data_IF_911616202555
#
_entry.id   IF_911616202555
#
_cell.length_a   1.000
_cell.length_b   1.000
_cell.length_c   1.000
_cell.angle_alpha   90.00
_cell.angle_beta   90.00
_cell.angle_gamma   90.00
#
_symmetry.space_group_name_H-M   'P 1'
#
loop_
_entity.id
_entity.type
_entity.pdbx_description
1 polymer ?
#
# COMPACT_ATOMS: atom_id res chain seq x y z
N UNK A 1 12.47 -14.05 13.00
CA UNK A 1 13.71 -13.81 12.92
C UNK A 1 14.27 -12.20 13.20
N UNK A 2 15.19 -12.42 13.57
CA UNK A 2 15.96 -10.78 14.03
C UNK A 2 15.90 -10.80 12.46
N UNK A 3 15.64 -8.95 12.52
CA UNK A 3 16.11 -8.49 11.21
C UNK A 3 15.26 -8.09 10.39
N UNK A 4 13.77 -8.41 10.54
CA UNK A 4 12.23 -7.84 10.03
C UNK A 4 12.24 -6.12 10.31
N UNK A 5 12.76 -5.47 9.11
CA UNK A 5 12.30 -4.24 9.03
C UNK A 5 10.93 -3.47 9.86
N UNK A 6 9.83 -4.73 10.08
CA UNK A 6 8.71 -4.07 10.20
C UNK A 6 8.85 -4.46 12.18
N UNK A 7 10.13 -4.66 12.65
CA UNK A 7 9.54 -4.91 13.83
C UNK A 7 9.54 -3.88 14.86
N UNK A 8 8.53 -3.83 15.64
CA UNK A 8 8.72 -2.54 16.08
C UNK A 8 7.37 -1.37 15.59
N UNK A 9 7.26 -1.77 14.50
CA UNK A 9 6.59 -0.65 13.80
C UNK A 9 4.83 -1.02 14.10
N UNK A 10 3.95 0.41 13.81
CA UNK A 10 2.76 0.84 14.19
C UNK A 10 2.30 0.54 12.77
N UNK A 11 1.01 -0.68 12.55
CA UNK A 11 0.31 -0.83 11.88
C UNK A 11 -0.82 -0.50 11.88
N UNK A 12 -1.53 0.06 10.83
CA UNK A 12 -3.40 0.74 10.81
C UNK A 12 -3.74 0.01 9.60
N UNK A 13 -4.42 -1.09 9.68
CA UNK A 13 -5.50 -1.29 8.31
C UNK A 13 -6.61 -1.22 8.62
N UNK A 14 -7.16 -0.77 7.66
CA UNK A 14 -8.72 0.06 7.12
C UNK A 14 -8.86 -0.86 5.81
N UNK A 15 -10.48 -1.61 5.87
CA UNK A 15 -11.25 -2.04 5.09
C UNK A 15 -12.29 -2.67 5.41
N UNK A 16 -13.72 -1.94 4.74
CA UNK A 16 -15.14 -2.40 5.01
C UNK A 16 -15.09 -3.82 5.16
N UNK A 17 -14.35 -5.24 4.75
CA UNK A 17 -14.21 -6.32 4.65
C UNK A 17 -13.53 -6.95 6.22
N UNK A 18 -13.80 -7.18 6.92
CA UNK A 18 -13.18 -7.90 8.11
C UNK A 18 -12.62 -8.79 8.19
N UNK A 19 -12.81 -9.92 7.26
CA UNK A 19 -11.48 -10.96 6.34
C UNK A 19 -10.66 -10.48 6.43
N UNK A 20 -10.67 -9.76 5.41
CA UNK A 20 -9.52 -8.93 4.58
C UNK A 20 -8.44 -8.44 5.76
N UNK A 21 -8.95 -8.11 6.98
CA UNK A 21 -8.26 -7.37 7.97
C UNK A 21 -7.72 -8.68 8.91
N UNK A 22 -8.99 -9.27 9.02
CA UNK A 22 -7.97 -10.71 9.44
C UNK A 22 -6.62 -11.38 9.29
N UNK A 23 -6.82 -11.64 7.80
CA UNK A 23 -5.92 -12.13 6.85
C UNK A 23 -4.80 -11.67 6.68
N UNK A 24 -4.65 -10.18 6.79
CA UNK A 24 -3.51 -9.34 7.14
C UNK A 24 -2.69 -9.30 7.99
N UNK A 25 -3.52 -9.25 9.41
CA UNK A 25 -3.30 -9.28 10.98
C UNK A 25 -2.50 -10.27 11.32
N UNK A 26 -2.64 -11.74 10.31
CA UNK A 26 -2.53 -12.85 10.30
C UNK A 26 -1.01 -13.12 9.85
N UNK A 27 -1.12 -12.84 8.74
CA UNK A 27 0.03 -12.68 7.80
C UNK A 27 1.60 -11.18 8.39
N UNK A 28 0.73 -10.47 8.94
CA UNK A 28 1.85 -9.67 9.34
C UNK A 28 2.40 -9.99 10.94
N UNK A 29 1.43 -10.65 11.82
CA UNK A 29 1.72 -10.76 12.61
C UNK A 29 2.88 -11.96 13.14
N UNK A 30 2.44 -13.06 11.96
CA UNK A 30 3.63 -13.93 12.13
C UNK A 30 4.58 -13.69 11.52
N UNK A 31 4.75 -12.71 10.90
CA UNK A 31 6.16 -12.07 9.89
C UNK A 31 6.99 -11.53 11.31
N UNK A 32 5.95 -10.95 12.28
CA UNK A 32 6.45 -9.94 12.98
C UNK A 32 5.17 -9.87 14.08
N UNK A 33 5.89 -10.57 15.51
CA UNK A 33 4.94 -10.84 16.40
C UNK A 33 5.21 -8.86 16.86
N UNK A 34 5.99 -8.47 17.31
CA UNK A 34 6.63 -7.54 17.67
C UNK A 34 6.13 -6.12 17.36
N UNK A 35 5.11 -6.17 15.94
CA UNK A 35 4.41 -4.97 14.97
C UNK A 35 2.97 -4.98 16.68
N UNK A 36 2.63 -3.87 16.24
CA UNK A 36 1.38 -3.39 16.73
C UNK A 36 -0.10 -3.44 15.35
N UNK A 37 -0.79 -4.40 15.66
CA UNK A 37 -1.84 -4.25 14.33
C UNK A 37 -3.12 -3.63 14.78
N UNK A 38 -3.74 -2.62 14.13
CA UNK A 38 -4.72 -2.22 14.65
C UNK A 38 -5.75 -1.89 13.11
N UNK A 39 -6.79 -2.03 13.30
CA UNK A 39 -7.74 -2.20 12.27
C UNK A 39 -9.01 -1.16 12.74
N UNK A 40 -9.47 -0.93 11.10
CA UNK A 40 -10.79 0.04 11.43
C UNK A 40 -11.22 -0.77 10.55
N UNK A 41 -12.86 -0.81 10.18
CA UNK A 41 -14.07 -1.09 9.28
C UNK A 41 -14.47 0.19 8.38
N UNK A 42 -14.23 1.29 8.91
CA UNK A 42 -15.30 2.62 8.54
C UNK A 42 -14.17 3.76 8.57
N UNK A 43 -14.22 4.54 7.59
CA UNK A 43 -13.54 5.86 7.33
C UNK A 43 -13.44 6.86 8.71
N UNK A 44 -14.54 7.08 9.74
CA UNK A 44 -14.52 7.36 10.43
C UNK A 44 -13.92 6.96 11.85
N UNK A 45 -13.68 6.02 11.91
CA UNK A 45 -13.09 5.31 13.29
C UNK A 45 -11.63 5.69 12.60
N UNK A 46 -11.06 5.31 11.19
CA UNK A 46 -9.67 5.13 10.63
C UNK A 46 -9.43 6.88 10.37
N UNK A 47 -9.82 7.49 10.40
CA UNK A 47 -9.41 8.97 10.62
C UNK A 47 -9.11 9.16 12.16
N UNK A 48 -10.17 8.72 12.91
CA UNK A 48 -10.10 9.51 14.42
C UNK A 48 -8.78 8.63 15.18
N UNK A 49 -8.47 7.53 14.00
CA UNK A 49 -7.20 6.81 14.76
C UNK A 49 -5.84 7.16 14.36
N UNK A 50 -5.98 7.45 12.71
CA UNK A 50 -4.75 8.24 12.10
C UNK A 50 -4.47 9.68 12.80
N UNK A 51 -5.50 10.54 13.69
CA UNK A 51 -5.28 11.36 13.74
C UNK A 51 -4.66 11.41 15.59
N UNK A 52 -5.31 10.61 16.10
CA UNK A 52 -4.56 10.22 17.65
C UNK A 52 -3.56 9.57 17.49
N UNK A 53 -3.16 8.61 16.77
CA UNK A 53 -2.25 7.99 17.22
C UNK A 53 -1.14 8.00 16.11
N UNK A 54 0.17 7.71 16.07
CA UNK A 54 0.95 7.92 14.97
C UNK A 54 1.44 6.48 14.20
N UNK A 55 0.97 6.58 13.30
CA UNK A 55 1.53 4.62 13.10
C UNK A 55 2.64 5.03 11.65
N UNK A 56 3.13 3.95 11.37
CA UNK A 56 4.44 3.74 10.77
C UNK A 56 4.00 3.43 9.14
N UNK A 57 2.53 2.28 9.07
CA UNK A 57 2.41 1.99 7.87
C UNK A 57 0.61 2.42 7.74
N UNK A 58 0.09 2.49 6.79
CA UNK A 58 -1.47 2.65 6.87
C UNK A 58 -1.41 1.84 5.80
N UNK A 59 -2.62 0.77 5.74
CA UNK A 59 -3.26 0.09 4.48
C UNK A 59 -4.27 -0.21 4.32
N UNK A 60 -4.40 0.51 3.21
CA UNK A 60 -6.06 1.42 2.77
C UNK A 60 -6.74 0.81 1.88
N UNK A 61 -8.07 0.50 1.98
CA UNK A 61 -8.79 -0.07 0.78
C UNK A 61 -9.18 1.45 0.17
N UNK A 62 -9.07 0.71 -1.48
CA UNK A 62 -9.09 2.23 -1.98
C UNK A 62 -11.03 2.74 -2.19
N UNK A 63 -12.12 1.34 -2.14
CA UNK A 63 -13.73 1.65 -1.96
C UNK A 63 -13.86 1.24 -0.39
N UNK A 64 -15.03 1.87 -0.13
CA UNK A 64 -16.07 1.27 0.54
C UNK A 64 -15.29 2.22 2.02
N UNK A 65 -13.60 2.94 2.37
CA UNK A 65 -13.55 3.51 3.25
C UNK A 65 -13.31 4.93 3.10
N UNK A 66 -13.72 5.15 1.49
CA UNK A 66 -12.99 6.40 1.13
C UNK A 66 -11.38 6.66 1.43
N UNK A 67 -10.19 5.43 0.55
CA UNK A 67 -9.09 5.17 0.90
C UNK A 67 -8.27 6.26 0.95
N UNK A 68 -8.74 7.25 -0.65
CA UNK A 68 -7.85 8.67 -1.00
C UNK A 68 -7.80 9.47 0.37
N UNK A 69 -8.73 9.55 0.55
CA UNK A 69 -9.34 10.48 1.58
C UNK A 69 -8.22 10.41 3.21
N UNK A 70 -8.50 8.87 3.34
CA UNK A 70 -7.51 8.63 4.34
C UNK A 70 -5.82 8.66 4.05
N UNK A 71 -5.76 8.28 2.26
CA UNK A 71 -4.48 8.38 2.37
C UNK A 71 -3.51 10.17 2.61
N UNK A 72 -4.55 10.82 1.90
CA UNK A 72 -3.78 12.22 1.91
C UNK A 72 -3.63 12.63 4.03
N UNK A 73 -4.73 11.94 4.77
CA UNK A 73 -4.42 12.53 6.05
C UNK A 73 -2.86 11.47 6.63
N UNK A 74 -3.03 10.67 6.24
CA UNK A 74 -1.89 9.39 6.36
C UNK A 74 -0.56 9.94 6.27
N UNK A 75 -0.45 10.62 4.75
CA UNK A 75 0.48 11.32 3.98
C UNK A 75 1.20 12.52 4.77
N UNK A 76 0.30 13.14 5.51
CA UNK A 76 0.33 14.42 6.15
C UNK A 76 1.09 14.25 7.61
N UNK A 77 0.84 12.88 7.75
CA UNK A 77 1.83 12.44 9.07
C UNK A 77 2.49 11.95 9.07
N UNK A 78 3.43 11.66 7.73
CA UNK A 78 4.67 10.70 6.77
C UNK A 78 4.34 9.35 7.13
N UNK A 79 2.70 8.87 7.56
CA UNK A 79 2.48 7.47 7.51
C UNK A 79 2.76 7.40 6.12
N UNK A 80 3.59 5.92 5.64
CA UNK A 80 3.61 4.82 4.68
C UNK A 80 2.30 4.44 4.39
N UNK A 81 1.91 4.48 3.32
CA UNK A 81 0.58 3.80 2.86
C UNK A 81 1.23 2.78 2.03
N UNK A 82 0.30 2.06 2.15
CA UNK A 82 -0.13 0.31 0.88
C UNK A 82 -1.87 0.69 0.45
N UNK A 83 -1.70 0.61 -0.40
CA UNK A 83 -3.43 0.78 -1.28
C UNK A 83 -3.93 -0.40 -1.42
N UNK A 84 -4.96 -0.76 -0.81
CA UNK A 84 -5.59 -2.30 -1.53
C UNK A 84 -6.89 -2.47 -2.87
N UNK A 85 -6.96 -2.93 -3.79
CA UNK A 85 -8.18 -2.89 -4.83
C UNK A 85 -9.04 -4.33 -4.71
N UNK A 86 -9.72 -4.32 -4.34
CA UNK A 86 -10.54 -5.48 -4.67
C UNK A 86 -10.60 -5.80 -6.14
N UNK A 87 -10.23 -5.09 -7.20
CA UNK A 87 -10.40 -4.98 -8.74
C UNK A 87 -9.35 -5.41 -9.48
N UNK A 88 -9.64 -5.96 -10.61
CA UNK A 88 -7.98 -5.48 -11.92
C UNK A 88 -7.32 -4.34 -11.51
N UNK A 89 -6.54 -4.41 -12.39
CA UNK A 89 -5.43 -3.11 -12.17
C UNK A 89 -6.11 -1.58 -12.82
N UNK A 90 -6.37 -1.03 -12.01
CA UNK A 90 -7.41 0.50 -12.57
C UNK A 90 -6.35 1.15 -12.38
N UNK A 91 -5.45 1.77 -13.93
CA UNK A 91 -4.30 2.79 -14.36
C UNK A 91 -4.59 4.42 -13.34
N UNK A 92 -6.05 4.76 -13.54
CA UNK A 92 -6.37 6.00 -12.95
C UNK A 92 -5.83 5.76 -11.22
N UNK A 93 -6.36 4.92 -10.76
CA UNK A 93 -6.36 4.45 -9.26
C UNK A 93 -4.85 4.50 -9.12
N UNK A 94 -3.77 3.76 -10.31
CA UNK A 94 -2.60 3.77 -10.03
C UNK A 94 -1.90 4.60 -9.98
N UNK A 95 -1.98 5.74 -10.95
CA UNK A 95 -1.32 7.03 -11.05
C UNK A 95 -1.94 7.96 -9.65
N UNK A 96 -2.95 7.69 -9.46
CA UNK A 96 -3.48 8.75 -8.17
C UNK A 96 -2.86 8.51 -7.13
N UNK A 97 -2.90 6.74 -6.98
CA UNK A 97 -1.88 6.71 -5.49
C UNK A 97 -0.49 7.31 -5.67
N UNK A 98 0.17 6.82 -6.80
CA UNK A 98 1.42 7.73 -6.75
C UNK A 98 1.92 9.09 -7.27
N UNK A 99 0.76 9.49 -7.28
CA UNK A 99 0.94 11.19 -7.14
C UNK A 99 0.56 11.26 -5.72
N UNK A 100 -0.29 11.21 -5.26
CA UNK A 100 -0.64 11.11 -3.69
C UNK A 100 -0.03 10.67 -2.43
N UNK A 101 1.60 10.39 -3.25
CA UNK A 101 2.27 9.47 -2.98
C UNK A 101 2.13 8.74 -1.76
N UNK A 102 1.60 7.50 -2.09
CA UNK A 102 1.31 6.26 -1.40
C UNK A 102 2.78 5.63 -1.95
N UNK A 103 2.77 4.50 -0.94
CA UNK A 103 4.04 3.78 -1.63
C UNK A 103 4.04 2.28 -2.33
N UNK A 104 2.77 2.33 -2.11
CA UNK A 104 2.51 0.70 -3.00
C UNK A 104 1.33 0.49 -3.54
N UNK A 105 0.72 -0.15 -4.88
CA UNK A 105 -0.23 -0.34 -4.77
C UNK A 105 -0.77 -1.60 -4.96
N UNK A 106 -1.52 -2.45 -4.30
CA UNK A 106 -2.17 -3.96 -3.93
C UNK A 106 -2.76 -4.59 -4.45
N UNK A 107 -3.32 -5.80 -5.32
CA UNK A 107 -4.52 -6.00 -5.34
C UNK A 107 -4.72 -6.87 -4.28
N UNK A 108 -6.07 -7.35 -3.66
CA UNK A 108 -6.40 -7.88 -2.55
C UNK A 108 -5.93 -9.57 -2.66
N UNK A 109 -5.93 -9.87 -3.96
CA UNK A 109 -5.91 -11.27 -4.22
C UNK A 109 -3.87 -11.52 -3.91
N UNK A 110 -3.52 -10.32 -3.58
CA UNK A 110 -1.74 -11.13 -2.87
C UNK A 110 -1.69 -10.14 -1.62
N UNK A 111 -2.90 -10.65 -0.83
CA UNK A 111 -2.44 -10.41 0.70
C UNK A 111 -1.47 -11.15 0.98
N UNK A 112 -1.47 -12.63 0.89
CA UNK A 112 -0.29 -13.45 0.69
C UNK A 112 1.17 -13.15 0.91
N UNK A 113 1.54 -11.90 -0.14
CA UNK A 113 2.88 -11.15 -0.25
C UNK A 113 3.16 -10.06 0.48
N UNK A 114 2.05 -9.53 1.09
CA UNK A 114 1.80 -8.30 1.68
C UNK A 114 3.09 -7.92 2.53
N UNK A 115 3.63 -9.18 3.52
CA UNK A 115 5.40 -8.75 3.86
C UNK A 115 6.20 -8.03 3.44
N UNK A 116 6.29 -8.79 2.16
CA UNK A 116 7.68 -8.39 1.36
C UNK A 116 7.60 -6.80 1.09
N UNK A 117 6.18 -6.36 0.90
CA UNK A 117 6.08 -4.93 0.38
C UNK A 117 6.26 -4.12 1.20
N UNK A 118 5.38 -4.45 2.24
CA UNK A 118 5.40 -3.45 3.55
C UNK A 118 7.31 -3.76 3.75
N UNK A 119 8.25 -4.96 3.93
CA UNK A 119 9.08 -4.59 4.15
C UNK A 119 10.00 -3.70 3.34
N UNK A 120 9.80 -3.58 1.60
CA UNK A 120 10.36 -2.93 0.84
C UNK A 120 10.06 -1.47 0.84
N UNK A 121 9.04 -1.36 1.91
CA UNK A 121 8.83 0.12 1.66
C UNK A 121 9.98 1.26 2.77
N UNK A 122 10.12 -0.04 3.58
CA UNK A 122 11.64 0.46 4.76
C UNK A 122 12.99 0.64 4.16
N UNK A 123 13.15 -0.81 2.90
CA UNK A 123 14.25 -0.02 2.68
C UNK A 123 14.75 0.95 0.94
N UNK A 124 13.54 1.12 0.43
CA UNK A 124 13.30 1.86 -0.52
C UNK A 124 12.68 3.17 -0.32
N UNK A 125 13.15 4.28 -0.79
CA UNK A 125 12.72 5.32 -0.89
C UNK A 125 11.58 5.88 -2.18
N UNK A 126 11.25 6.63 -2.05
CA UNK A 126 9.86 7.19 -2.74
C UNK A 126 10.68 8.32 -3.86
N UNK A 127 10.88 7.95 -5.52
CA UNK A 127 10.14 6.94 -6.33
C UNK A 127 11.08 5.88 -6.32
N UNK A 128 12.20 6.26 -6.17
CA UNK A 128 12.45 4.19 -6.53
C UNK A 128 12.18 3.17 -5.91
N UNK A 129 11.29 3.32 -5.11
CA UNK A 129 10.43 1.62 -4.54
C UNK A 129 9.19 1.83 -5.42
N UNK A 130 8.57 2.82 -6.13
CA UNK A 130 7.51 2.82 -7.22
C UNK A 130 8.08 1.89 -8.04
N UNK A 131 9.56 2.23 -8.62
CA UNK A 131 10.27 1.76 -10.34
C UNK A 131 9.91 -0.05 -9.62
N UNK A 132 10.45 -0.02 -8.58
CA UNK A 132 10.79 -1.84 -8.26
C UNK A 132 9.67 -2.52 -7.85
N UNK A 133 8.58 -1.46 -7.24
CA UNK A 133 7.25 -2.43 -7.24
C UNK A 133 6.75 -2.53 -8.57
N UNK A 134 6.60 -1.71 -9.60
CA UNK A 134 6.23 -2.05 -10.50
C UNK A 134 6.54 -3.05 -11.38
N UNK A 135 7.69 -3.56 -11.76
CA UNK A 135 8.10 -4.63 -11.51
C UNK A 135 7.90 -6.01 -11.61
N UNK A 136 7.28 -5.68 -9.99
CA UNK A 136 6.39 -6.78 -9.61
C UNK A 136 5.54 -7.20 -9.45
N UNK A 137 4.41 -5.90 -9.71
CA UNK A 137 2.93 -5.76 -10.27
C UNK A 137 3.13 -6.24 -11.93
N UNK A 138 3.55 -5.50 -12.56
CA UNK A 138 3.93 -5.80 -14.12
C UNK A 138 4.00 -7.32 -14.59
N UNK A 139 4.66 -8.35 -13.76
CA UNK A 139 5.06 -9.54 -13.84
C UNK A 139 3.45 -10.25 -13.46
N UNK A 140 3.14 -9.79 -12.39
CA UNK A 140 1.19 -10.43 -11.72
C UNK A 140 0.36 -10.35 -12.89
N UNK A 141 0.42 -8.81 -13.48
CA UNK A 141 -0.88 -8.98 -13.95
C UNK A 141 -0.51 -9.00 -15.72
N UNK A 142 0.75 -8.90 -16.37
CA UNK A 142 0.95 -9.68 -17.20
C UNK A 142 0.23 -11.21 -17.48
N UNK A 143 0.60 -12.11 -16.39
CA UNK A 143 0.29 -13.36 -16.60
C UNK A 143 -1.13 -13.27 -16.43
N UNK A 144 -2.11 -12.59 -15.50
CA UNK A 144 -3.61 -12.29 -15.74
C UNK A 144 -4.46 -11.41 -16.28
N UNK A 145 -3.71 -10.63 -16.76
CA UNK A 145 -4.73 -9.34 -17.35
C UNK A 145 -3.93 -8.75 -18.44
N UNK A 146 -4.45 -9.15 -19.28
CA UNK A 146 -3.94 -8.65 -20.78
C UNK A 146 -3.66 -7.01 -20.78
N UNK A 147 -4.87 -6.60 -19.59
CA UNK A 147 -4.94 -4.78 -20.10
C UNK A 147 -3.97 -3.76 -19.78
N UNK A 148 -2.68 -5.16 -19.21
CA UNK A 148 -1.61 -3.89 -18.79
C UNK A 148 -1.14 -3.69 -20.26
N UNK A 149 -1.39 -3.65 -21.14
CA UNK A 149 -0.63 -3.34 -22.61
C UNK A 149 -1.04 -2.70 -23.21
N UNK A 150 -1.74 -1.62 -22.40
CA UNK A 150 -1.63 -0.02 -22.04
C UNK A 150 -0.37 0.69 -21.62
N UNK A 151 0.41 0.27 -20.63
CA UNK A 151 1.26 0.55 -19.67
C UNK A 151 2.91 0.67 -19.73
N UNK A 152 2.96 0.35 -20.79
CA UNK A 152 4.24 1.30 -21.58
C UNK A 152 4.40 2.76 -21.41
N UNK A 153 3.05 3.51 -21.72
CA UNK A 153 2.56 4.75 -21.29
C UNK A 153 2.99 4.90 -19.36
N UNK A 154 2.16 4.36 -18.90
CA UNK A 154 2.34 4.10 -17.23
C UNK A 154 3.91 4.43 -16.79
N UNK A 155 4.79 3.05 -17.34
CA UNK A 155 6.35 3.59 -17.30
C UNK A 155 6.70 4.83 -17.87
N UNK A 156 6.48 5.12 -18.64
CA UNK A 156 7.10 6.31 -19.25
C UNK A 156 6.79 7.47 -18.39
N UNK A 157 5.48 7.40 -17.98
CA UNK A 157 4.71 8.38 -16.91
C UNK A 157 6.12 8.77 -16.12
N UNK A 158 6.73 7.31 -15.10
CA UNK A 158 7.04 6.82 -14.03
C UNK A 158 8.14 7.25 -14.16
N UNK A 159 9.18 7.17 -14.99
CA UNK A 159 10.30 7.48 -15.71
C UNK A 159 10.61 9.20 -15.90
N UNK A 160 9.48 9.69 -15.97
CA UNK A 160 9.72 10.79 -16.24
C UNK A 160 9.57 11.79 -14.89
N UNK A 161 8.38 11.53 -14.08
CA UNK A 161 8.55 11.87 -12.84
C UNK A 161 9.28 11.76 -11.95
N UNK A 162 10.57 10.78 -11.90
CA UNK A 162 11.97 10.35 -11.88
C UNK A 162 12.61 11.48 -11.70
N UNK A 163 12.81 12.00 -13.30
CA UNK A 163 13.66 12.78 -13.75
C UNK A 163 13.29 14.33 -13.43
N UNK A 164 12.14 14.16 -13.29
CA UNK A 164 11.78 16.28 -12.76
C UNK A 164 12.10 15.83 -11.28
N UNK A 165 11.87 15.19 -10.52
CA UNK A 165 12.51 14.81 -8.88
C UNK A 165 14.23 15.34 -8.74
N UNK A 166 15.01 15.10 -10.13
CA UNK A 166 16.18 15.19 -9.39
C UNK A 166 16.33 16.79 -9.92
#
# INVERSE_FOLDING_TARGET
MAGSNLNGKRILAVDDEPDVLDILQEEILEACPDCTFDKATTYEDADRMLKATAYDVAILDIMGVRGFDLLDSAVAKNTKVVMLTAHALNPEALKRSYDKKARAYLPKEKLGDIVPFLEDMFVYEYPPGWKRHMRELEGYFNEKFTPFKGLPEFQDWLEMQEKMKE
#
